data_IF_108417890245
#
_entry.id   IF_108417890245
#
_cell.length_a   1.000
_cell.length_b   1.000
_cell.length_c   1.000
_cell.angle_alpha   90.00
_cell.angle_beta   90.00
_cell.angle_gamma   90.00
#
_symmetry.space_group_name_H-M   'P 1'
#
loop_
_entity.id
_entity.type
_entity.pdbx_description
1 polymer ?
#
# COMPACT_ATOMS: atom_id res chain seq x y z
N UNK A 1 -45.89 7.53 24.46
CA UNK A 1 -44.16 8.78 24.63
C UNK A 1 -44.88 10.32 24.81
N UNK A 2 -44.39 10.86 25.90
CA UNK A 2 -44.61 12.22 25.93
C UNK A 2 -43.94 13.12 24.77
N UNK A 3 -44.24 14.08 24.57
CA UNK A 3 -43.41 14.99 23.53
C UNK A 3 -41.76 15.38 24.19
N UNK A 4 -41.41 15.12 25.40
CA UNK A 4 -40.15 15.51 25.88
C UNK A 4 -39.62 14.26 25.36
N UNK A 5 -40.01 12.98 25.88
CA UNK A 5 -39.60 11.84 25.57
C UNK A 5 -39.15 11.41 23.70
N UNK A 6 -40.03 11.99 23.03
CA UNK A 6 -39.93 12.18 21.64
C UNK A 6 -38.72 12.64 21.29
N UNK A 7 -38.78 13.98 22.01
CA UNK A 7 -37.23 15.31 21.82
C UNK A 7 -35.90 13.88 22.10
N UNK A 8 -35.89 13.52 23.45
CA UNK A 8 -35.00 12.73 23.58
C UNK A 8 -34.33 11.90 22.53
N UNK A 9 -35.45 10.97 22.17
CA UNK A 9 -35.09 10.11 21.43
C UNK A 9 -34.60 10.56 19.98
N UNK A 10 -35.06 11.64 19.37
CA UNK A 10 -34.65 12.15 18.12
C UNK A 10 -33.39 12.71 18.46
N UNK A 11 -33.21 13.25 19.70
CA UNK A 11 -31.15 13.64 19.66
C UNK A 11 -30.65 12.52 20.15
N UNK A 12 -30.95 11.31 20.39
CA UNK A 12 -30.02 10.56 20.74
C UNK A 12 -29.77 9.57 19.30
N UNK A 13 -30.69 9.50 18.83
CA UNK A 13 -30.42 9.25 17.04
C UNK A 13 -30.27 10.19 16.35
N UNK A 14 -29.69 11.03 15.96
CA UNK A 14 -28.96 11.93 15.86
C UNK A 14 -27.49 11.95 16.22
N UNK A 15 -27.05 11.81 17.74
CA UNK A 15 -26.16 11.11 18.27
C UNK A 15 -25.44 10.24 17.98
N UNK A 16 -26.25 9.32 17.89
CA UNK A 16 -25.79 8.25 17.40
C UNK A 16 -25.26 7.91 15.57
N UNK A 17 -26.36 8.64 14.81
CA UNK A 17 -25.74 8.86 13.40
C UNK A 17 -24.56 9.54 13.27
N UNK A 18 -24.06 10.65 13.98
CA UNK A 18 -22.81 11.41 14.24
C UNK A 18 -21.98 10.45 14.62
N UNK A 19 -21.81 9.68 15.39
CA UNK A 19 -20.98 8.70 15.99
C UNK A 19 -20.57 7.78 14.82
N UNK A 20 -21.08 7.34 14.43
CA UNK A 20 -21.49 6.18 13.13
C UNK A 20 -20.78 6.82 11.98
N UNK A 21 -21.05 7.82 11.41
CA UNK A 21 -20.47 8.60 10.67
C UNK A 21 -19.07 9.28 10.51
N UNK A 22 -18.49 9.19 12.20
CA UNK A 22 -17.39 9.51 12.59
C UNK A 22 -16.24 7.79 12.57
N UNK A 23 -16.93 6.88 12.91
CA UNK A 23 -16.75 6.15 12.85
C UNK A 23 -16.13 5.11 11.71
N UNK A 24 -17.12 5.71 10.51
CA UNK A 24 -16.61 4.77 9.18
C UNK A 24 -15.73 6.32 8.64
N UNK A 25 -15.42 7.03 9.19
CA UNK A 25 -14.60 8.10 7.89
C UNK A 25 -13.45 7.82 9.12
N UNK A 26 -13.23 7.43 10.02
CA UNK A 26 -11.93 7.26 10.76
C UNK A 26 -11.42 5.51 10.39
N UNK A 27 -12.11 4.60 9.73
CA UNK A 27 -11.98 3.21 9.31
C UNK A 27 -11.34 3.24 8.29
N UNK A 28 -12.43 4.01 7.03
CA UNK A 28 -11.76 4.93 5.85
C UNK A 28 -10.27 5.10 6.08
N UNK A 29 -9.77 6.06 6.61
CA UNK A 29 -8.44 7.01 7.06
C UNK A 29 -7.54 5.75 7.34
N UNK A 30 -7.57 4.88 8.03
CA UNK A 30 -6.89 3.50 8.49
C UNK A 30 -6.59 3.03 7.68
N UNK A 31 -7.57 2.64 6.79
CA UNK A 31 -7.38 1.18 6.11
C UNK A 31 -7.10 2.22 4.47
N UNK A 32 -6.96 2.63 4.33
CA UNK A 32 -6.65 4.21 2.88
C UNK A 32 -5.29 3.10 2.40
N UNK A 33 -4.43 3.55 3.38
CA UNK A 33 -2.92 2.95 2.72
C UNK A 33 -3.16 1.81 2.17
N UNK A 34 -3.58 0.68 2.80
CA UNK A 34 -3.52 -1.18 2.51
C UNK A 34 -4.26 -1.61 1.43
N UNK A 35 -5.48 -0.52 1.17
CA UNK A 35 -6.68 -0.28 -0.02
C UNK A 35 -5.74 -0.01 -0.90
N UNK A 36 -4.84 1.11 -0.76
CA UNK A 36 -4.27 1.81 -2.22
C UNK A 36 -3.23 1.21 -2.78
N UNK A 37 -2.32 0.36 -1.53
CA UNK A 37 -1.36 -0.87 -1.95
C UNK A 37 -2.03 -1.80 -2.85
N UNK A 38 -2.89 -2.47 -2.63
CA UNK A 38 -3.38 -3.54 -3.32
C UNK A 38 -4.82 -2.84 -4.71
N UNK A 39 -4.39 -1.54 -5.12
CA UNK A 39 -5.71 -1.15 -5.95
C UNK A 39 -7.11 -1.22 -5.35
N UNK A 40 -7.16 -1.01 -4.33
CA UNK A 40 -8.83 -1.46 -3.87
C UNK A 40 -9.47 -0.15 -3.54
N UNK A 41 -10.68 0.24 -3.38
CA UNK A 41 -11.29 1.41 -2.98
C UNK A 41 -11.55 1.10 -1.22
N UNK A 42 -10.89 1.99 -0.34
CA UNK A 42 -11.38 1.86 0.85
C UNK A 42 -12.41 1.80 1.52
N UNK A 43 -13.13 3.36 0.50
CA UNK A 43 -14.33 3.64 1.10
C UNK A 43 -15.45 2.39 0.73
N UNK A 44 -15.54 1.58 -0.43
CA UNK A 44 -16.02 0.56 -0.50
C UNK A 44 -15.88 -0.90 0.17
N UNK A 45 -14.22 -1.14 0.56
CA UNK A 45 -14.01 -1.72 2.25
C UNK A 45 -14.77 -1.92 2.99
N UNK A 46 -14.50 -0.44 3.42
CA UNK A 46 -15.04 -0.27 4.87
C UNK A 46 -16.97 -0.48 4.97
N UNK A 47 -17.70 -0.02 3.73
CA UNK A 47 -18.76 -0.39 3.54
C UNK A 47 -19.13 -1.82 3.67
N UNK A 48 -18.82 -2.36 2.97
CA UNK A 48 -18.70 -4.05 2.83
C UNK A 48 -18.28 -4.48 3.97
N UNK A 49 -17.39 -4.39 4.59
CA UNK A 49 -17.13 -5.25 5.92
C UNK A 49 -17.42 -4.48 6.81
N UNK A 50 -18.32 -3.22 7.28
CA UNK A 50 -19.49 -3.19 8.24
C UNK A 50 -19.93 -3.68 8.27
N UNK A 51 -21.14 -4.42 7.44
CA UNK A 51 -22.11 -5.11 7.03
C UNK A 51 -21.63 -6.57 7.66
N UNK A 52 -20.29 -7.54 7.50
CA UNK A 52 -20.29 -8.60 7.98
C UNK A 52 -20.55 -8.57 9.51
N UNK A 53 -20.64 -9.87 9.99
CA UNK A 53 -20.12 -10.32 11.46
C UNK A 53 -18.93 -9.97 11.67
N UNK A 54 -19.08 -10.19 12.84
CA UNK A 54 -17.30 -10.30 13.54
C UNK A 54 -16.06 -10.73 12.77
N UNK A 55 -16.57 -11.91 13.14
CA UNK A 55 -15.62 -13.04 12.43
C UNK A 55 -15.27 -12.66 11.33
N UNK A 56 -15.80 -12.45 10.33
CA UNK A 56 -15.51 -12.29 9.01
C UNK A 56 -15.42 -11.21 8.34
N UNK A 57 -15.69 -9.78 9.24
CA UNK A 57 -14.88 -7.95 9.19
C UNK A 57 -13.77 -8.12 9.81
N UNK A 58 -13.16 -9.35 10.80
CA UNK A 58 -11.56 -8.95 11.30
C UNK A 58 -10.56 -10.10 10.41
N UNK A 59 -11.67 -11.33 9.67
CA UNK A 59 -10.86 -11.55 8.69
C UNK A 59 -10.53 -11.34 7.68
N UNK A 60 -11.55 -10.62 6.53
CA UNK A 60 -11.29 -9.61 5.70
C UNK A 60 -10.32 -8.17 5.95
N UNK A 61 -10.03 -7.45 7.19
CA UNK A 61 -9.27 -6.58 7.77
C UNK A 61 -7.92 -7.04 7.68
N UNK A 62 -7.39 -8.42 8.43
CA UNK A 62 -6.49 -8.85 8.91
C UNK A 62 -5.75 -9.37 6.78
N UNK A 63 -6.64 -10.10 5.73
CA UNK A 63 -6.52 -10.22 4.83
C UNK A 63 -5.50 -9.07 3.95
N UNK A 64 -6.24 -8.03 4.31
CA UNK A 64 -6.05 -6.39 3.69
C UNK A 64 -4.57 -6.17 4.19
N UNK A 65 -4.44 -6.39 5.32
CA UNK A 65 -2.89 -6.05 6.30
C UNK A 65 -2.16 -6.84 5.92
N UNK A 66 -2.18 -7.92 5.66
CA UNK A 66 -1.15 -9.07 5.26
C UNK A 66 -0.94 -8.71 3.66
N UNK A 67 -1.32 -8.82 2.98
CA UNK A 67 -1.65 -8.71 1.61
C UNK A 67 -0.85 -7.19 0.97
N UNK A 68 -1.09 -5.94 1.65
CA UNK A 68 -0.82 -5.25 1.40
C UNK A 68 0.75 -5.04 2.31
N UNK A 69 0.88 -5.72 3.32
CA UNK A 69 2.46 -5.46 3.65
C UNK A 69 3.56 -6.75 2.53
N UNK A 70 2.87 -7.75 2.76
CA UNK A 70 4.04 -8.68 1.66
C UNK A 70 3.62 -7.76 0.00
N UNK A 71 2.79 -7.36 -0.02
CA UNK A 71 3.12 -6.55 -1.54
C UNK A 71 4.20 -5.32 -1.46
N UNK A 72 4.34 -4.61 0.01
CA UNK A 72 4.93 -3.94 0.16
C UNK A 72 6.65 -3.95 0.24
N UNK A 73 6.78 -5.54 1.16
CA UNK A 73 7.84 -6.37 1.21
C UNK A 73 8.65 -6.62 -0.63
N UNK A 74 8.10 -7.94 -1.39
CA UNK A 74 7.76 -7.88 -2.44
C UNK A 74 8.41 -6.47 -3.63
N UNK A 75 7.71 -5.22 -3.58
CA UNK A 75 8.41 -4.67 -4.05
C UNK A 75 9.71 -3.80 -3.79
N UNK A 76 9.52 -3.30 -2.32
CA UNK A 76 11.09 -3.36 -1.57
C UNK A 76 12.42 -4.31 -1.91
N UNK A 77 12.27 -5.77 -1.75
CA UNK A 77 12.89 -6.40 -2.59
C UNK A 77 13.48 -6.34 -3.94
N UNK A 78 12.02 -6.30 -4.63
CA UNK A 78 12.30 -5.95 -6.41
C UNK A 78 13.39 -5.08 -6.03
N UNK A 79 13.09 -3.61 -5.75
CA UNK A 79 13.59 -2.81 -6.40
C UNK A 79 14.84 -2.53 -5.91
N UNK A 80 15.52 -3.25 -4.74
CA UNK A 80 16.91 -3.57 -4.48
C UNK A 80 17.48 -4.76 -5.46
N UNK A 81 17.22 -5.65 -5.39
CA UNK A 81 17.96 -5.99 -6.87
C UNK A 81 17.83 -5.77 -8.26
N UNK A 82 17.28 -4.97 -8.42
CA UNK A 82 17.08 -4.07 -9.40
C UNK A 82 18.19 -3.31 -9.54
N UNK A 83 18.65 -2.63 -8.73
CA UNK A 83 19.50 -1.25 -8.33
C UNK A 83 21.12 -2.08 -8.26
N UNK A 84 21.31 -3.48 -7.78
CA UNK A 84 22.18 -4.25 -7.60
C UNK A 84 22.47 -4.99 -9.16
N UNK A 85 21.89 -5.17 -9.92
CA UNK A 85 21.68 -5.60 -11.29
C UNK A 85 21.93 -4.54 -11.97
N UNK A 86 21.44 -3.47 -11.70
CA UNK A 86 22.20 -2.20 -12.69
C UNK A 86 23.37 -1.88 -12.26
N UNK A 87 23.60 -1.54 -11.23
CA UNK A 87 25.14 -1.52 -10.77
C UNK A 87 26.15 -2.44 -11.56
N UNK A 88 25.59 -3.66 -11.42
CA UNK A 88 26.88 -4.74 -11.94
C UNK A 88 27.09 -4.49 -13.52
N UNK A 89 25.65 -4.26 -14.48
CA UNK A 89 25.65 -3.95 -15.61
C UNK A 89 26.49 -3.01 -15.92
N UNK A 90 26.47 -1.58 -15.16
CA UNK A 90 27.42 -0.31 -15.29
C UNK A 90 28.99 -0.93 -14.82
N UNK A 91 29.13 -1.78 -14.27
CA UNK A 91 30.73 -2.15 -14.09
C UNK A 91 31.23 -2.73 -14.62
N UNK A 92 30.37 -3.34 -15.35
CA UNK A 92 30.51 -4.89 -16.45
C UNK A 92 30.65 -4.08 -17.76
N UNK A 93 30.14 -2.40 -18.12
CA UNK A 93 30.09 -2.03 -19.03
C UNK A 93 31.54 -0.89 -18.70
N UNK A 94 31.69 -0.66 -17.88
CA UNK A 94 33.08 0.23 -17.70
C UNK A 94 34.62 -0.71 -17.76
N UNK A 95 34.29 -1.90 -17.12
CA UNK A 95 35.19 -2.78 -17.70
C UNK A 95 35.44 -3.31 -18.72
N UNK A 96 34.66 -3.56 -19.69
CA UNK A 96 34.50 -3.49 -21.09
C UNK A 96 35.29 -2.75 -21.75
N UNK A 97 34.75 -1.65 -21.99
CA UNK A 97 35.10 -0.01 -22.02
C UNK A 97 36.72 0.09 -22.14
N UNK A 98 37.07 -0.05 -20.61
CA UNK A 98 38.54 -0.48 -20.42
C UNK A 98 39.74 -1.14 -21.41
N UNK A 99 39.32 -2.22 -21.51
CA UNK A 99 39.57 -3.14 -22.07
C UNK A 99 39.60 -3.22 -23.62
N UNK A 100 38.52 -2.14 -24.63
CA UNK A 100 38.87 -1.55 -25.61
C UNK A 100 39.91 -0.72 -25.91
N UNK A 101 39.64 0.12 -24.58
CA UNK A 101 40.63 1.61 -25.07
C UNK A 101 41.96 0.65 -24.51
N UNK A 102 42.79 0.16 -23.61
CA UNK A 102 43.52 -1.15 -23.73
C UNK A 102 44.13 -1.92 -24.88
N UNK A 103 43.53 -2.50 -25.49
CA UNK A 103 43.50 -3.16 -26.49
C UNK A 103 43.95 -2.01 -27.86
N UNK A 104 42.93 -0.97 -28.23
CA UNK A 104 43.47 -0.02 -29.11
C UNK A 104 44.29 0.93 -28.76
N UNK A 105 45.19 1.55 -27.96
CA UNK A 105 45.90 1.48 -27.25
C UNK A 105 47.06 1.12 -27.90
N UNK A 106 47.69 -0.25 -27.64
CA UNK A 106 48.02 -1.54 -27.94
C UNK A 106 48.43 -1.38 -29.69
N UNK A 107 47.34 -1.45 -30.52
CA UNK A 107 47.65 -1.71 -31.72
C UNK A 107 47.65 -0.54 -32.12
N UNK A 108 48.26 1.03 -31.39
CA UNK A 108 48.30 2.18 -32.11
C UNK A 108 49.99 2.22 -31.96
N UNK A 109 50.56 1.36 -31.04
CA UNK A 109 51.73 1.27 -30.27
C UNK A 109 52.87 0.74 -31.14
N UNK A 110 51.96 -0.49 -32.11
CA UNK A 110 53.02 -1.61 -32.71
C UNK A 110 53.11 -0.76 -34.11
N UNK A 111 52.73 0.45 -34.85
CA UNK A 111 53.01 0.86 -35.40
C UNK A 111 53.66 2.09 -36.29
#
# INVERSE_FOLDING_TARGET
MNPQEKAYQEQINKLKARLSLQATSKAIESFKPQCEALGIDAVQFVKVTASLPSGAKAFCEDVISKASATLSHVKQQSAAQLLEAQANVLKARTAAQYAIDAATKMELSDD
#
